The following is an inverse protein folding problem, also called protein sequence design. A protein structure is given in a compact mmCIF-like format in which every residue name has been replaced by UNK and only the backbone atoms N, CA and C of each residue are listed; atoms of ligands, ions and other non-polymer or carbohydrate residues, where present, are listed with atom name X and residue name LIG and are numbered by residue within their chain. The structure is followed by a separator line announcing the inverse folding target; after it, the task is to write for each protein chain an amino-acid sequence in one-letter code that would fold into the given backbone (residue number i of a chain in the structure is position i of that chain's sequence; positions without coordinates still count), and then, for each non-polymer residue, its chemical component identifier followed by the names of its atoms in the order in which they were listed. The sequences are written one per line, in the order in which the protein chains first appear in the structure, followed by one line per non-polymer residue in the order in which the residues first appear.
data_IF_120891161766
#
_entry.id   IF_120891161766
#
_cell.length_a   1.000
_cell.length_b   1.000
_cell.length_c   1.000
_cell.angle_alpha   90.00
_cell.angle_beta   90.00
_cell.angle_gamma   90.00
#
_symmetry.space_group_name_H-M   'P 1'
#
loop_
_entity.id
_entity.type
_entity.pdbx_description
1 polymer ?
#
# COMPACT_ATOMS: atom_id res chain seq x y z
N UNK A 1 -7.30 22.94 15.72
CA UNK A 1 -5.81 22.71 16.11
C UNK A 1 -6.11 21.62 17.06
N UNK A 2 -6.87 21.04 18.07
CA UNK A 2 -6.74 19.52 18.75
C UNK A 2 -6.85 18.67 17.55
N UNK A 3 -7.47 18.42 16.72
CA UNK A 3 -7.74 17.30 15.64
C UNK A 3 -6.42 17.25 14.83
N UNK A 4 -6.16 17.78 14.07
CA UNK A 4 -4.15 18.44 13.75
C UNK A 4 -3.29 17.86 14.79
N UNK A 5 -3.10 18.67 16.34
CA UNK A 5 -2.53 17.43 17.02
C UNK A 5 -2.85 15.77 17.36
N UNK A 6 -3.85 15.53 17.19
CA UNK A 6 -4.12 14.35 16.98
C UNK A 6 -3.67 13.01 16.09
N UNK A 7 -3.70 13.76 15.26
CA UNK A 7 -3.10 13.13 14.25
C UNK A 7 -1.80 13.02 13.87
N UNK A 8 -1.23 14.36 14.25
CA UNK A 8 0.54 14.07 14.44
C UNK A 8 0.83 13.00 15.47
N UNK A 9 -0.02 13.37 16.55
CA UNK A 9 0.27 11.70 17.69
C UNK A 9 -0.22 10.44 17.08
N UNK A 10 -0.89 10.37 16.41
CA UNK A 10 -1.18 9.22 15.85
C UNK A 10 -0.07 8.96 14.59
N UNK A 11 0.26 9.17 13.87
CA UNK A 11 1.71 9.31 13.24
C UNK A 11 2.78 9.13 14.01
N UNK A 12 3.32 9.90 14.91
CA UNK A 12 4.41 9.88 15.36
C UNK A 12 4.34 8.71 16.58
N UNK A 13 3.24 7.69 16.95
CA UNK A 13 2.80 6.96 17.29
C UNK A 13 3.46 5.06 16.61
N UNK A 14 2.77 5.86 15.54
CA UNK A 14 2.49 4.09 14.71
C UNK A 14 3.59 3.96 13.70
N UNK A 15 4.63 5.44 13.49
CA UNK A 15 5.72 4.91 12.40
C UNK A 15 6.74 4.19 13.16
N UNK A 16 7.10 4.30 14.14
CA UNK A 16 8.09 3.33 15.41
C UNK A 16 7.65 2.20 15.37
N UNK A 17 6.26 1.84 16.33
CA UNK A 17 5.33 0.43 15.87
C UNK A 17 5.74 0.10 14.74
N UNK A 18 5.39 0.87 13.44
CA UNK A 18 5.34 -0.18 12.18
C UNK A 18 6.53 -0.34 11.75
N UNK A 19 7.81 0.37 11.93
CA UNK A 19 9.27 0.43 11.91
C UNK A 19 9.84 -1.28 12.78
N UNK A 20 9.50 -1.08 14.00
CA UNK A 20 9.76 -2.30 14.66
C UNK A 20 9.30 -3.48 14.26
N UNK A 21 7.83 -3.72 14.30
CA UNK A 21 7.34 -4.51 13.61
C UNK A 21 7.88 -5.24 12.64
N UNK A 22 8.04 -4.41 11.21
CA UNK A 22 8.81 -4.66 9.88
C UNK A 22 10.52 -5.13 10.24
N UNK A 23 11.14 -4.75 11.09
CA UNK A 23 12.37 -5.49 11.87
C UNK A 23 12.01 -6.44 12.16
N UNK A 24 11.32 -6.82 13.64
CA UNK A 24 10.92 -8.11 13.55
C UNK A 24 10.87 -9.42 12.76
N UNK A 25 9.79 -8.69 11.78
CA UNK A 25 9.22 -9.77 10.66
C UNK A 25 10.54 -10.12 10.07
N UNK A 26 11.39 -9.21 9.34
CA UNK A 26 12.37 -9.04 8.66
C UNK A 26 13.40 -10.26 8.83
N UNK A 27 13.34 -10.17 10.35
CA UNK A 27 14.65 -10.99 11.11
C UNK A 27 14.17 -12.58 10.95
N UNK A 28 12.78 -12.58 11.44
CA UNK A 28 12.39 -13.91 11.33
C UNK A 28 11.94 -14.38 9.84
N UNK A 29 12.10 -13.88 8.87
CA UNK A 29 12.17 -14.24 7.24
C UNK A 29 13.44 -14.47 6.80
N UNK A 30 14.63 -13.80 7.24
CA UNK A 30 15.48 -13.99 6.74
C UNK A 30 16.25 -14.94 7.40
N UNK A 31 16.01 -15.32 8.70
CA UNK A 31 16.56 -16.74 9.50
C UNK A 31 15.77 -17.94 8.70
N UNK A 32 14.79 -17.45 8.46
CA UNK A 32 14.04 -19.02 7.71
C UNK A 32 14.85 -19.29 6.41
N UNK A 33 15.58 -18.52 5.98
CA UNK A 33 16.47 -18.93 4.96
C UNK A 33 15.80 -18.92 3.38
N UNK A 34 14.69 -18.49 3.44
CA UNK A 34 13.64 -18.66 1.74
C UNK A 34 13.30 -16.86 1.71
N UNK A 35 14.04 -16.26 1.70
CA UNK A 35 14.01 -14.74 1.96
C UNK A 35 14.46 -13.94 0.88
N UNK A 36 13.30 -13.69 0.11
CA UNK A 36 13.25 -13.05 -1.13
C UNK A 36 12.87 -10.67 -0.87
N UNK A 37 13.87 -10.23 -0.39
CA UNK A 37 14.05 -8.91 -0.31
C UNK A 37 13.00 -8.04 -0.97
N UNK A 38 12.88 -8.44 -2.31
CA UNK A 38 11.85 -8.18 -3.55
C UNK A 38 10.77 -8.54 -3.55
N UNK A 39 10.02 -10.15 -2.84
CA UNK A 39 9.06 -10.56 -2.65
C UNK A 39 8.45 -9.66 -1.17
N UNK A 40 8.97 -10.02 0.13
CA UNK A 40 8.62 -9.14 1.02
C UNK A 40 8.14 -7.37 0.73
N UNK A 41 8.93 -6.64 0.21
CA UNK A 41 8.52 -5.34 -0.15
C UNK A 41 7.49 -5.54 -1.54
N UNK A 42 7.36 -6.30 -2.35
CA UNK A 42 6.58 -6.51 -3.28
C UNK A 42 4.94 -6.50 -2.22
N UNK A 43 4.81 -7.40 -1.17
CA UNK A 43 4.28 -7.97 -0.15
C UNK A 43 3.51 -6.92 0.95
N UNK A 44 4.59 -5.99 0.79
CA UNK A 44 4.17 -4.76 1.91
C UNK A 44 3.81 -3.65 0.92
N UNK A 45 4.26 -3.75 -0.29
CA UNK A 45 3.33 -2.10 -1.10
C UNK A 45 2.00 -2.94 -1.49
N UNK A 46 1.67 -4.48 -1.42
CA UNK A 46 0.36 -5.13 -1.60
C UNK A 46 -0.68 -4.57 -0.83
N UNK A 47 0.02 -4.87 0.45
CA UNK A 47 -1.02 -4.71 1.67
C UNK A 47 -1.49 -3.00 2.13
N UNK A 48 -0.12 -2.02 1.77
CA UNK A 48 -0.55 -0.73 2.03
C UNK A 48 -1.36 -0.24 0.87
N UNK A 49 -1.68 -0.94 -0.74
CA UNK A 49 -2.21 -0.44 -1.59
C UNK A 49 -3.75 -0.72 -0.78
N UNK A 50 -3.81 -1.96 -0.50
CA UNK A 50 -4.97 -2.44 -0.03
C UNK A 50 -5.79 -1.69 1.28
N UNK A 51 -4.57 -1.46 1.91
CA UNK A 51 -4.88 -0.82 2.95
C UNK A 51 -5.22 1.12 3.13
N UNK A 52 -4.56 1.47 2.32
CA UNK A 52 -4.86 2.80 1.69
C UNK A 52 -6.33 2.84 0.92
N UNK A 53 -6.34 1.71 0.30
CA UNK A 53 -7.68 1.69 -0.54
C UNK A 53 -8.94 2.18 -0.19
N UNK A 54 -8.83 1.22 1.11
CA UNK A 54 -10.28 1.26 2.13
C UNK A 54 -9.96 2.54 2.63
N UNK A 55 -8.88 3.10 2.83
CA UNK A 55 -8.72 4.61 3.94
C UNK A 55 -8.87 5.59 3.10
N UNK A 56 -8.62 5.82 1.90
CA UNK A 56 -8.58 6.74 1.07
C UNK A 56 -9.71 7.30 0.19
N UNK A 57 -10.61 5.93 -0.41
CA UNK A 57 -11.70 5.68 -1.23
C UNK A 57 -12.93 5.12 -0.37
N UNK A 58 -12.90 4.66 0.84
CA UNK A 58 -13.84 4.07 1.59
C UNK A 58 -14.23 2.95 0.56
N UNK A 59 -13.56 2.35 0.11
CA UNK A 59 -14.12 1.27 -0.67
C UNK A 59 -13.39 -0.41 -0.01
N UNK A 60 -14.56 -1.00 0.49
CA UNK A 60 -13.89 -2.41 1.13
C UNK A 60 -13.60 -3.39 0.34
N UNK A 61 -12.23 -3.52 0.67
CA UNK A 61 -11.57 -4.48 -0.84
C UNK A 61 -11.29 -4.19 -1.76
N UNK A 62 -10.73 -2.53 -2.19
CA UNK A 62 -10.54 -2.08 -3.25
C UNK A 62 -9.14 -1.87 -3.31
N UNK A 63 -7.88 -1.91 -3.46
CA UNK A 63 -6.76 -1.13 -3.74
C UNK A 63 -6.49 0.71 -4.04
N UNK A 64 -6.00 1.31 -3.51
CA UNK A 64 -5.33 2.56 -3.98
C UNK A 64 -5.10 2.26 -5.39
N UNK A 65 -4.35 1.42 -5.59
CA UNK A 65 -4.20 1.86 -7.46
C UNK A 65 -5.02 1.67 -8.38
N UNK A 66 -6.21 0.21 -8.14
CA UNK A 66 -7.42 -0.16 -8.70
C UNK A 66 -8.55 0.83 -8.54
N UNK A 67 -8.65 1.98 -7.61
CA UNK A 67 -9.25 2.88 -7.47
C UNK A 67 -8.86 4.08 -7.99
N UNK A 68 -7.66 4.55 -8.02
CA UNK A 68 -6.74 5.72 -8.67
C UNK A 68 -7.52 5.62 -10.26
N UNK A 69 -7.63 4.43 -11.08
CA UNK A 69 -7.83 4.32 -12.22
C UNK A 69 -9.02 4.30 -12.30
N UNK A 70 -10.23 3.92 -11.34
CA UNK A 70 -11.84 4.08 -11.46
C UNK A 70 -12.41 5.00 -11.84
N UNK A 71 -11.21 5.99 -10.79
CA UNK A 71 -11.64 7.63 -10.60
C UNK A 71 -11.04 8.44 -11.34
N UNK A 72 -10.07 8.18 -12.20
CA UNK A 72 -9.88 8.65 -13.31
C UNK A 72 -8.78 9.76 -12.65
N UNK A 73 -8.05 9.31 -11.42
CA UNK A 73 -6.93 10.35 -10.96
C UNK A 73 -5.37 10.24 -11.70
N UNK A 74 -5.63 10.92 -12.61
CA UNK A 74 -4.08 10.73 -13.34
C UNK A 74 -2.73 10.99 -12.57
N UNK A 75 -2.70 11.78 -11.74
CA UNK A 75 -1.61 12.75 -10.94
C UNK A 75 -1.50 11.43 -10.07
N UNK A 76 -2.12 10.45 -9.04
CA UNK A 76 -1.71 9.03 -8.51
C UNK A 76 -1.71 7.92 -9.71
N UNK A 77 -2.46 8.04 -10.55
CA UNK A 77 -1.86 6.47 -11.29
C UNK A 77 -0.75 6.92 -11.57
N UNK A 78 -0.11 8.00 -11.98
CA UNK A 78 1.50 8.52 -12.91
C UNK A 78 2.41 8.06 -11.78
N UNK A 79 1.91 8.74 -10.32
CA UNK A 79 3.00 7.95 -9.03
C UNK A 79 2.55 6.87 -9.03
N UNK A 80 1.70 6.18 -8.80
CA UNK A 80 1.73 4.88 -8.07
C UNK A 80 2.24 4.14 -9.07
N UNK A 81 2.12 3.98 -10.59
CA UNK A 81 2.78 3.10 -11.92
C UNK A 81 4.23 3.68 -11.55
N UNK A 82 5.33 4.76 -11.24
CA UNK A 82 6.58 5.06 -11.33
C UNK A 82 6.96 4.38 -9.83
N UNK A 83 6.07 4.40 -9.21
CA UNK A 83 6.68 3.79 -7.65
C UNK A 83 6.95 2.24 -7.89
N UNK A 84 6.07 1.42 -8.89
CA UNK A 84 5.94 0.41 -8.88
C UNK A 84 6.92 -0.22 -10.09
N UNK A 85 7.11 0.93 -10.88
CA UNK A 85 8.17 0.79 -12.26
C UNK A 85 7.40 -0.16 -13.27
N UNK A 86 6.16 0.41 -12.93
CA UNK A 86 5.21 -0.34 -14.04
C UNK A 86 3.88 0.20 -14.91
N UNK A 87 3.67 1.18 -15.98
CA UNK A 87 3.71 2.25 -16.76
C UNK A 87 1.83 1.39 -17.03
N UNK A 88 1.47 0.24 -16.84
CA UNK A 88 0.11 -0.29 -16.43
C UNK A 88 -0.46 -0.46 -15.32
N UNK A 89 0.53 -0.86 -13.96
CA UNK A 89 -0.11 -1.16 -12.95
C UNK A 89 -1.33 -0.87 -12.37
N UNK A 90 -2.12 0.02 -12.57
CA UNK A 90 -3.04 0.80 -11.60
C UNK A 90 -3.71 0.09 -12.69
N UNK A 91 -3.93 -0.18 -14.06
CA UNK A 91 -4.40 -0.56 -14.83
C UNK A 91 -5.12 -1.89 -14.61
N UNK A 92 -4.19 -2.80 -14.58
CA UNK A 92 -4.24 -3.99 -14.66
C UNK A 92 -4.59 -4.68 -13.14
N UNK A 93 -4.47 -3.86 -12.19
CA UNK A 93 -5.17 -3.41 -10.74
C UNK A 93 -6.46 -3.45 -10.84
N UNK A 94 -6.83 -2.25 -11.67
CA UNK A 94 -7.99 -2.44 -11.86
C UNK A 94 -8.84 -3.81 -12.55
N UNK A 95 -8.86 -3.38 -13.55
CA UNK A 95 -8.71 -5.08 -14.47
C UNK A 95 -9.27 -6.31 -13.64
N UNK A 96 -7.90 -6.63 -12.68
CA UNK A 96 -8.22 -7.85 -11.58
C UNK A 96 -9.49 -7.51 -10.79
N UNK A 97 -9.32 -6.38 -10.10
CA UNK A 97 -10.78 -6.37 -8.85
C UNK A 97 -11.84 -5.58 -9.61
N UNK A 98 -12.19 -5.19 -10.47
CA UNK A 98 -13.63 -4.90 -11.22
C UNK A 98 -13.64 -5.51 -12.56
N UNK A 99 -13.19 -6.37 -13.31
CA UNK A 99 -13.34 -7.09 -14.76
C UNK A 99 -13.28 -8.60 -14.23
N UNK A 100 -13.30 -9.01 -12.86
CA UNK A 100 -13.53 -10.65 -12.60
C UNK A 100 -14.82 -10.95 -12.19
N UNK A 101 -15.82 -9.86 -12.56
CA UNK A 101 -17.33 -10.36 -11.83
C UNK A 101 -18.19 -11.24 -13.31
#
# INVERSE_FOLDING_TARGET
MRDYLLLLMALVLFIPIFIVGHAIHLYKEVTKGSFSMREYAFNVAYHLDLAGGTMLFNSENKSISAMAYEKEIVWLISFINWIFRDENHCKDAWNIEFNQR
#
